data_IF_689606273370
#
_entry.id   IF_689606273370
#
_cell.length_a   1.000
_cell.length_b   1.000
_cell.length_c   1.000
_cell.angle_alpha   90.00
_cell.angle_beta   90.00
_cell.angle_gamma   90.00
#
_symmetry.space_group_name_H-M   'P 1'
#
loop_
_entity.id
_entity.type
_entity.pdbx_description
1 polymer ?
#
# COMPACT_ATOMS: atom_id res chain seq x y z
N UNK A 1 -7.72 -5.53 -22.80
CA UNK A 1 -8.71 -4.66 -21.74
C UNK A 1 -7.21 -5.64 -20.11
N UNK A 2 -7.04 -4.52 -19.58
CA UNK A 2 -5.94 -5.08 -19.12
C UNK A 2 -6.41 -6.20 -17.34
N UNK A 3 -5.73 -7.37 -17.99
CA UNK A 3 -6.55 -8.39 -16.73
C UNK A 3 -6.08 -8.13 -15.20
N UNK A 4 -4.88 -7.64 -14.77
CA UNK A 4 -4.68 -7.47 -13.39
C UNK A 4 -4.50 -5.89 -13.05
N UNK A 5 -5.14 -5.31 -11.59
CA UNK A 5 -5.01 -4.11 -11.22
C UNK A 5 -3.92 -4.35 -10.11
N UNK A 6 -3.23 -3.04 -10.31
CA UNK A 6 -2.03 -2.56 -8.80
C UNK A 6 -3.10 -1.25 -8.41
N UNK A 7 -3.37 -0.98 -7.13
CA UNK A 7 -3.56 -0.03 -6.36
C UNK A 7 -2.67 0.72 -5.55
N UNK A 8 -2.50 1.89 -5.76
CA UNK A 8 -1.80 2.63 -4.69
C UNK A 8 -0.23 2.52 -5.21
N UNK A 9 0.02 2.19 -6.57
CA UNK A 9 1.28 1.99 -7.38
C UNK A 9 2.24 2.62 -6.92
N UNK A 10 2.30 3.73 -6.46
CA UNK A 10 3.11 4.89 -6.12
C UNK A 10 4.20 4.55 -7.54
N UNK A 11 5.30 4.78 -7.42
CA UNK A 11 6.51 4.63 -8.00
C UNK A 11 7.06 3.16 -8.54
N UNK A 12 6.49 2.31 -7.81
CA UNK A 12 6.60 1.13 -7.98
C UNK A 12 5.40 -0.02 -9.13
N UNK A 13 5.21 0.36 -10.26
CA UNK A 13 4.12 0.08 -11.09
C UNK A 13 4.71 -1.37 -11.80
N UNK A 14 3.74 -1.95 -12.69
CA UNK A 14 4.30 -3.14 -13.18
C UNK A 14 4.07 -2.83 -14.91
N UNK A 15 5.32 -2.56 -16.06
CA UNK A 15 5.04 -2.31 -17.01
C UNK A 15 4.80 -3.70 -18.03
N UNK A 16 3.63 -3.43 -18.01
CA UNK A 16 3.15 -4.96 -18.93
C UNK A 16 1.84 -4.33 -19.12
N UNK A 17 1.16 -4.77 -20.75
CA UNK A 17 0.09 -4.49 -21.10
C UNK A 17 -1.34 -4.99 -20.32
N UNK A 18 -0.70 -6.37 -19.71
CA UNK A 18 -1.93 -6.86 -18.59
C UNK A 18 -1.93 -6.32 -17.33
N UNK A 19 -1.38 -5.43 -16.95
CA UNK A 19 -1.68 -4.59 -15.55
C UNK A 19 -2.15 -3.14 -15.91
N UNK A 20 -3.12 -2.59 -15.21
CA UNK A 20 -3.51 -1.77 -14.87
C UNK A 20 -3.29 -1.02 -13.76
N UNK A 21 -2.33 0.19 -13.73
CA UNK A 21 -1.83 1.12 -12.29
C UNK A 21 -2.28 2.03 -12.31
N UNK A 22 -3.08 2.30 -11.22
CA UNK A 22 -3.51 3.29 -10.34
C UNK A 22 -2.63 3.59 -9.19
N UNK A 23 -3.12 4.93 -8.86
CA UNK A 23 -2.69 5.82 -8.04
C UNK A 23 -3.64 6.97 -7.32
N UNK A 24 -3.26 7.62 -6.83
CA UNK A 24 -4.28 9.28 -6.05
C UNK A 24 -3.00 10.16 -6.61
N UNK A 25 -1.83 9.82 -6.47
CA UNK A 25 -1.00 10.95 -7.05
C UNK A 25 -0.43 10.35 -8.85
N UNK A 26 -0.86 10.96 -9.67
CA UNK A 26 -0.21 9.98 -11.03
C UNK A 26 1.29 11.42 -11.03
N UNK A 27 2.45 10.78 -11.11
CA UNK A 27 3.58 11.34 -11.51
C UNK A 27 4.43 11.05 -12.74
N UNK A 28 3.60 9.35 -13.79
CA UNK A 28 4.01 9.01 -14.27
C UNK A 28 2.88 8.49 -15.43
N UNK A 29 2.92 8.72 -16.87
CA UNK A 29 2.57 8.38 -18.03
C UNK A 29 2.11 6.93 -17.95
N UNK A 30 1.27 7.08 -17.87
CA UNK A 30 0.35 5.19 -17.73
C UNK A 30 -0.38 4.53 -16.66
N UNK A 31 -0.35 5.51 -15.43
CA UNK A 31 -0.76 5.66 -14.21
C UNK A 31 -2.07 5.96 -14.44
N UNK A 32 -3.30 5.28 -13.87
CA UNK A 32 -4.46 5.61 -13.81
C UNK A 32 -4.78 6.67 -12.16
N UNK A 33 -5.56 8.09 -12.61
CA UNK A 33 -5.58 8.40 -11.58
C UNK A 33 -7.01 7.85 -10.79
N UNK A 34 -6.97 7.18 -9.25
CA UNK A 34 -8.56 6.69 -8.51
C UNK A 34 -8.25 7.42 -7.18
N UNK A 35 -8.94 7.97 -7.11
CA UNK A 35 -9.69 8.24 -5.24
C UNK A 35 -9.92 6.57 -5.10
N UNK A 36 -8.61 5.92 -4.05
CA UNK A 36 -9.38 4.82 -3.27
C UNK A 36 -10.60 4.17 -2.19
N UNK A 37 -10.67 6.23 -1.81
CA UNK A 37 -11.94 6.21 -1.09
C UNK A 37 -12.89 6.09 -1.23
N UNK A 38 -13.37 6.62 -2.91
CA UNK A 38 -14.59 6.57 -3.56
C UNK A 38 -14.80 4.97 -4.80
N UNK A 39 -15.88 4.90 -5.03
CA UNK A 39 -16.16 4.36 -6.33
C UNK A 39 -15.11 4.04 -7.39
N UNK A 40 -14.64 2.65 -7.21
CA UNK A 40 -13.53 2.50 -8.49
C UNK A 40 -13.95 2.56 -10.22
N UNK A 41 -13.76 2.70 -10.90
CA UNK A 41 -14.34 3.40 -12.39
C UNK A 41 -14.15 2.04 -13.15
N UNK A 42 -14.53 0.97 -12.45
CA UNK A 42 -14.57 -0.45 -12.97
C UNK A 42 -15.70 -0.62 -13.45
N UNK A 43 -16.03 -1.41 -14.38
CA UNK A 43 -17.38 -3.00 -13.77
C UNK A 43 -17.38 -4.05 -12.68
N UNK A 44 -17.93 -4.38 -12.89
CA UNK A 44 -18.41 -5.54 -11.86
C UNK A 44 -17.15 -6.68 -12.57
N UNK A 45 -16.67 -7.46 -12.04
CA UNK A 45 -16.37 -8.74 -11.87
C UNK A 45 -14.83 -8.66 -13.77
N UNK A 46 -14.21 -7.19 -13.41
CA UNK A 46 -13.07 -7.00 -14.30
C UNK A 46 -11.32 -7.45 -14.56
N UNK A 47 -11.48 -7.93 -13.35
CA UNK A 47 -10.01 -8.13 -12.93
C UNK A 47 -9.53 -9.66 -12.53
N UNK A 48 -9.02 -10.46 -12.51
CA UNK A 48 -8.47 -12.12 -12.26
C UNK A 48 -7.76 -11.69 -11.20
N UNK A 49 -7.11 -10.43 -10.86
CA UNK A 49 -6.23 -10.09 -9.63
C UNK A 49 -6.21 -8.88 -9.36
N UNK A 50 -6.30 -8.29 -8.41
CA UNK A 50 -5.99 -7.10 -7.66
C UNK A 50 -4.97 -7.21 -6.58
N UNK A 51 -3.99 -6.27 -6.89
CA UNK A 51 -2.79 -6.30 -5.80
C UNK A 51 -2.77 -4.62 -5.06
N UNK A 52 -2.27 -4.39 -3.76
CA UNK A 52 -2.20 -3.41 -3.54
C UNK A 52 -1.14 -3.32 -2.08
N UNK A 53 -0.46 -2.68 -2.09
CA UNK A 53 0.59 -2.91 -0.89
C UNK A 53 0.89 -1.33 -0.40
N UNK A 54 1.13 -1.43 0.94
CA UNK A 54 1.19 -0.29 1.76
C UNK A 54 -0.02 0.65 1.49
N UNK A 55 -1.08 0.41 1.70
CA UNK A 55 -2.33 1.00 1.36
C UNK A 55 -3.07 0.87 2.44
N UNK A 56 -3.56 -0.10 2.78
CA UNK A 56 -5.06 -0.25 3.79
C UNK A 56 -4.39 0.61 5.44
N UNK A 57 -3.22 0.48 5.67
CA UNK A 57 -2.69 1.36 6.67
C UNK A 57 -2.99 2.95 7.03
N UNK A 58 -2.74 3.34 5.59
CA UNK A 58 -2.92 4.59 5.07
C UNK A 58 -4.86 5.39 5.28
N UNK A 59 -5.81 4.24 5.36
CA UNK A 59 -7.00 4.59 5.25
C UNK A 59 -7.65 4.31 6.94
N UNK A 60 -8.74 4.84 6.79
CA UNK A 60 -9.58 5.16 8.21
C UNK A 60 -10.26 3.51 8.01
N UNK A 61 -10.90 2.86 9.23
CA UNK A 61 -11.33 1.91 9.39
C UNK A 61 -12.66 1.69 8.06
N UNK A 62 -13.43 2.79 8.11
CA UNK A 62 -14.65 3.41 7.41
C UNK A 62 -14.17 2.68 5.63
N UNK A 63 -13.17 3.98 5.25
CA UNK A 63 -12.82 3.78 4.33
C UNK A 63 -12.17 2.40 3.56
N UNK A 64 -11.46 1.62 4.49
CA UNK A 64 -10.65 0.90 4.33
C UNK A 64 -11.80 -1.07 4.23
N UNK A 65 -12.90 -0.27 4.84
CA UNK A 65 -14.50 -1.44 4.47
C UNK A 65 -14.83 -0.80 2.86
N UNK A 66 -14.79 -0.07 2.90
CA UNK A 66 -15.84 0.38 1.47
C UNK A 66 -14.31 -0.30 0.01
N UNK A 67 -13.53 0.37 0.70
CA UNK A 67 -12.32 -0.15 -0.95
C UNK A 67 -12.15 -1.69 -0.91
N UNK A 68 -12.06 -2.61 0.41
CA UNK A 68 -12.45 -3.56 0.26
C UNK A 68 -13.72 -4.33 -0.20
N UNK A 69 -14.23 -3.52 -0.22
CA UNK A 69 -15.88 -4.10 -1.00
C UNK A 69 -15.86 -3.84 -2.39
N UNK A 70 -15.12 -2.60 -2.80
CA UNK A 70 -15.17 -2.39 -4.28
C UNK A 70 -13.63 -3.50 -5.03
N UNK A 71 -12.81 -3.51 -4.29
CA UNK A 71 -11.99 -4.66 -4.70
C UNK A 71 -12.56 -5.90 -4.66
N UNK A 72 -13.63 -6.35 -4.01
CA UNK A 72 -14.38 -7.32 -4.37
C UNK A 72 -15.50 -7.32 -5.33
N UNK A 73 -16.28 -6.08 -5.74
CA UNK A 73 -17.04 -6.18 -6.69
C UNK A 73 -16.27 -6.05 -8.16
N UNK A 74 -15.15 -5.59 -8.17
CA UNK A 74 -14.44 -5.41 -9.46
C UNK A 74 -13.79 -6.82 -9.83
N UNK A 75 -13.55 -7.62 -8.49
CA UNK A 75 -12.56 -8.73 -9.00
C UNK A 75 -13.68 -9.94 -9.47
N UNK A 76 -12.96 -10.54 -10.50
CA UNK A 76 -14.09 -11.58 -10.97
C UNK A 76 -14.16 -12.88 -9.77
N UNK A 77 -14.77 -13.53 -10.10
CA UNK A 77 -15.56 -14.85 -9.60
C UNK A 77 -14.63 -15.77 -9.10
N UNK A 78 -13.53 -16.34 -7.97
CA UNK A 78 -12.56 -17.03 -8.24
C UNK A 78 -11.17 -16.68 -8.88
N UNK A 79 -11.53 -14.94 -8.83
CA UNK A 79 -10.21 -13.75 -8.73
C UNK A 79 -9.67 -13.85 -7.39
N UNK A 80 -8.07 -13.55 -7.63
CA UNK A 80 -7.12 -13.30 -6.61
C UNK A 80 -7.16 -11.72 -6.17
N UNK A 81 -7.03 -11.43 -4.99
CA UNK A 81 -7.36 -10.17 -3.95
C UNK A 81 -5.76 -10.56 -3.33
N UNK A 82 -4.36 -10.02 -3.49
CA UNK A 82 -3.60 -9.74 -2.68
C UNK A 82 -3.37 -8.75 -2.05
N UNK A 83 -3.05 -8.77 -0.66
CA UNK A 83 -2.68 -7.26 -0.10
C UNK A 83 -1.69 -7.77 1.12
N UNK A 84 -0.63 -6.61 1.08
CA UNK A 84 0.51 -6.59 1.57
C UNK A 84 0.47 -5.21 2.52
N UNK A 85 0.61 -5.67 3.62
CA UNK A 85 0.67 -4.30 5.03
C UNK A 85 2.19 -4.71 5.36
N UNK A 86 2.04 -3.45 6.32
CA UNK A 86 3.28 -3.55 7.28
C UNK A 86 3.28 -4.72 8.58
N UNK A 87 4.02 -5.67 8.85
CA UNK A 87 3.99 -6.25 10.24
C UNK A 87 4.64 -4.87 11.49
N UNK A 88 3.54 -4.38 11.68
CA UNK A 88 3.50 -3.58 13.00
C UNK A 88 4.38 -4.17 14.41
N UNK A 89 3.97 -5.24 14.92
CA UNK A 89 4.46 -6.00 15.63
C UNK A 89 6.19 -6.36 15.46
N UNK A 90 6.63 -6.97 14.10
CA UNK A 90 8.20 -6.93 13.93
C UNK A 90 8.70 -5.53 13.59
N UNK A 91 7.99 -4.15 13.62
CA UNK A 91 8.47 -3.04 13.34
C UNK A 91 8.97 -2.56 14.55
N UNK A 92 8.19 -2.59 15.69
CA UNK A 92 8.39 -2.35 16.94
C UNK A 92 9.10 -3.06 17.67
N UNK A 93 9.68 -4.75 17.30
CA UNK A 93 10.59 -5.26 17.97
C UNK A 93 11.70 -4.75 17.49
N UNK A 94 12.37 -4.81 15.96
CA UNK A 94 12.83 -4.08 15.69
C UNK A 94 13.45 -2.33 16.28
N UNK A 95 12.84 -2.24 16.27
CA UNK A 95 13.10 -0.48 16.64
C UNK A 95 13.84 -0.88 18.22
N UNK A 96 12.76 -1.52 19.31
CA UNK A 96 13.15 -1.82 20.56
C UNK A 96 14.98 -2.42 20.26
N UNK A 97 15.14 -3.30 19.56
CA UNK A 97 16.46 -4.24 19.17
C UNK A 97 17.21 -2.95 18.82
N UNK A 98 17.35 -2.00 18.07
CA UNK A 98 17.78 -1.02 17.45
C UNK A 98 18.39 0.08 18.49
N UNK A 99 17.65 0.28 19.76
CA UNK A 99 17.76 1.56 20.66
C UNK A 99 18.51 0.48 21.67
N UNK A 100 18.58 -0.82 21.81
CA UNK A 100 19.47 -1.64 22.77
C UNK A 100 20.61 -1.39 22.09
N UNK A 101 21.23 -1.58 20.74
CA UNK A 101 22.30 -1.64 20.17
C UNK A 101 22.71 -0.25 20.01
N UNK A 102 21.86 0.93 20.28
CA UNK A 102 22.34 2.40 20.64
C UNK A 102 23.26 2.55 21.96
N UNK A 103 22.11 2.10 22.92
CA UNK A 103 22.87 2.00 24.30
C UNK A 103 23.99 1.63 24.48
N UNK A 104 24.06 0.58 23.65
CA UNK A 104 25.40 -0.25 24.34
C UNK A 104 26.14 -0.16 23.33
N UNK A 105 26.35 1.35 22.72
CA UNK A 105 27.27 1.66 21.88
C UNK A 105 27.35 1.25 20.34
N UNK A 106 26.86 0.33 19.74
CA UNK A 106 27.17 0.45 18.29
C UNK A 106 26.84 1.88 17.63
N UNK A 107 27.56 2.29 17.06
CA UNK A 107 27.30 3.55 16.42
C UNK A 107 27.19 3.65 14.75
N UNK A 108 26.94 1.87 14.59
CA UNK A 108 26.25 1.61 13.13
C UNK A 108 25.25 1.39 13.12
N UNK A 109 24.38 1.46 14.56
CA UNK A 109 22.86 1.38 14.07
C UNK A 109 22.29 2.39 14.10
N UNK A 110 22.92 3.75 14.07
CA UNK A 110 21.68 4.95 14.07
C UNK A 110 21.41 5.28 12.56
N UNK A 111 21.77 5.02 11.78
CA UNK A 111 21.38 4.91 10.39
C UNK A 111 19.96 4.21 10.16
N UNK A 112 20.16 2.57 10.75
CA UNK A 112 18.67 2.03 10.59
C UNK A 112 17.99 2.42 12.04
N UNK A 113 18.06 3.41 13.19
CA UNK A 113 17.07 4.01 14.05
C UNK A 113 16.10 5.16 12.97
N UNK A 114 17.16 6.03 12.32
CA UNK A 114 16.45 6.82 11.41
C UNK A 114 15.40 6.17 10.84
N UNK A 115 15.86 5.03 10.10
CA UNK A 115 15.04 4.15 9.63
C UNK A 115 13.87 3.76 9.60
N UNK A 116 14.03 3.00 10.65
CA UNK A 116 12.78 2.29 11.71
C UNK A 116 12.13 3.41 12.33
N UNK A 117 12.15 4.55 12.47
CA UNK A 117 11.28 5.57 13.13
C UNK A 117 10.32 6.22 12.23
N UNK A 118 11.19 6.40 10.69
CA UNK A 118 10.51 6.56 9.40
C UNK A 118 9.20 5.50 9.10
N UNK A 119 9.81 4.17 9.35
CA UNK A 119 8.87 3.20 9.38
C UNK A 119 7.43 3.00 10.40
N UNK A 120 8.13 3.67 11.65
CA UNK A 120 6.63 3.71 12.84
C UNK A 120 6.10 4.88 12.73
N UNK A 121 5.86 6.17 12.27
CA UNK A 121 5.35 7.38 12.03
C UNK A 121 4.66 7.22 10.29
N UNK A 122 5.12 6.79 9.37
CA UNK A 122 4.53 5.86 8.02
C UNK A 122 2.91 4.82 7.95
N UNK A 123 3.10 4.30 9.42
CA UNK A 123 2.05 3.41 9.70
C UNK A 123 0.71 4.27 10.34
N UNK A 124 0.04 5.66 9.64
CA UNK A 124 -0.96 6.64 10.37
C UNK A 124 -2.04 6.66 8.99
N UNK A 125 -3.13 6.63 9.60
CA UNK A 125 -4.47 6.80 8.64
C UNK A 125 -4.26 8.32 8.13
N UNK A 126 -4.07 8.47 6.67
CA UNK A 126 -4.04 9.75 6.02
C UNK A 126 -5.69 10.42 5.78
N UNK A 127 -6.16 11.81 6.31
CA UNK A 127 -7.54 12.10 5.28
C UNK A 127 -6.65 12.37 4.11
N UNK A 128 -5.53 12.99 3.88
CA UNK A 128 -4.97 14.20 2.47
C UNK A 128 -3.61 13.13 1.99
N UNK A 129 -3.52 12.81 0.98
CA UNK A 129 -2.36 11.98 0.59
C UNK A 129 -1.14 12.74 0.19
N UNK A 130 0.41 12.60 0.38
CA UNK A 130 0.94 13.28 0.60
C UNK A 130 2.43 12.20 1.76
N UNK A 131 3.27 12.54 1.45
CA UNK A 131 4.69 11.97 2.48
C UNK A 131 5.66 12.95 1.52
#
# INVERSE_FOLDING_TARGET
MALYLNLGCGNRYVRSEDWLNADFAVHTPGIVAIDLREKLPFPDNSFALIYHSHVLEHLTCADAEKFLCECQRVLKPGGILRIVVPDLENIIREYIHILDEIRSGRNDAEAKYDWIMLELYDQVARQTPGG
#
